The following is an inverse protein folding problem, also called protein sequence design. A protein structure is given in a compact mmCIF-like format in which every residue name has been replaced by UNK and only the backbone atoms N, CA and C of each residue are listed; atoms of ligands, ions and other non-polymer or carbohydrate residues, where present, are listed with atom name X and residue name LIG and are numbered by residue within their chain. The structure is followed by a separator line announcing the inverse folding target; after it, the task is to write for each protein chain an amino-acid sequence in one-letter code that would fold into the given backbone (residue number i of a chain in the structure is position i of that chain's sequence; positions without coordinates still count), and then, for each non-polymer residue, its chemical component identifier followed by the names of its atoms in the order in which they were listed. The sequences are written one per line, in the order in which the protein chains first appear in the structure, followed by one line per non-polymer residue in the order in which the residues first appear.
data_IF_655811361498
#
_entry.id   IF_655811361498
#
_cell.length_a   1.000
_cell.length_b   1.000
_cell.length_c   1.000
_cell.angle_alpha   90.00
_cell.angle_beta   90.00
_cell.angle_gamma   90.00
#
_symmetry.space_group_name_H-M   'P 1'
#
loop_
_entity.id
_entity.type
_entity.pdbx_description
1 polymer ?
#
# COMPACT_ATOMS: atom_id res chain seq x y z
N UNK A 1 -10.21 11.08 5.11
CA UNK A 1 -9.59 9.92 4.37
C UNK A 1 -10.52 9.60 3.39
N UNK A 2 -10.52 9.65 2.40
CA UNK A 2 -11.39 9.22 0.96
C UNK A 2 -11.16 7.86 0.48
N UNK A 3 -12.28 6.82 0.62
CA UNK A 3 -12.71 5.81 -0.81
C UNK A 3 -12.61 5.41 -1.30
N UNK A 4 -12.22 5.00 -2.27
CA UNK A 4 -12.44 4.92 -3.86
C UNK A 4 -12.61 3.63 -4.35
N UNK A 5 -13.19 2.96 -5.54
CA UNK A 5 -13.21 1.62 -5.82
C UNK A 5 -13.22 1.73 -7.21
N UNK A 6 -12.36 1.28 -7.51
CA UNK A 6 -11.63 1.24 -8.65
C UNK A 6 -9.63 1.35 -8.76
N UNK A 7 -8.70 0.18 -10.23
CA UNK A 7 -7.71 0.25 -10.07
C UNK A 7 -6.66 1.82 -10.32
N UNK A 8 -5.95 1.76 -9.84
CA UNK A 8 -5.22 3.02 -10.18
C UNK A 8 -4.38 3.25 -11.64
N UNK A 9 -4.46 1.93 -12.42
CA UNK A 9 -4.52 2.17 -13.68
C UNK A 9 -5.90 2.13 -14.88
N UNK A 10 -6.63 2.05 -14.19
CA UNK A 10 -8.40 2.25 -15.07
C UNK A 10 -8.02 3.69 -15.89
N UNK A 11 -8.52 3.91 -16.97
CA UNK A 11 -8.71 5.00 -18.03
C UNK A 11 -9.35 6.49 -17.35
N UNK A 12 -10.53 6.27 -16.41
CA UNK A 12 -11.08 6.65 -15.77
C UNK A 12 -11.08 7.23 -14.30
N UNK A 13 -9.61 6.90 -14.06
CA UNK A 13 -9.76 6.89 -12.56
C UNK A 13 -9.61 8.22 -11.69
N UNK A 14 -9.25 8.95 -12.36
CA UNK A 14 -8.92 10.23 -12.24
C UNK A 14 -10.77 11.26 -12.11
N UNK A 15 -11.22 10.53 -12.36
CA UNK A 15 -12.99 10.79 -12.49
C UNK A 15 -13.16 10.41 -11.19
N UNK A 16 -13.36 9.22 -11.67
CA UNK A 16 -13.81 8.27 -10.18
C UNK A 16 -13.20 9.60 -8.56
N UNK A 17 -11.88 9.47 -9.01
CA UNK A 17 -11.43 10.61 -7.41
C UNK A 17 -11.98 12.03 -7.61
N UNK A 18 -11.84 12.31 -8.51
CA UNK A 18 -12.41 13.69 -8.24
C UNK A 18 -13.81 14.11 -8.11
N UNK A 19 -14.67 12.55 -8.19
CA UNK A 19 -15.88 12.42 -7.90
C UNK A 19 -16.11 12.38 -6.75
N UNK A 20 -15.13 11.93 -5.79
CA UNK A 20 -15.10 11.36 -4.23
C UNK A 20 -14.20 12.33 -3.52
N UNK A 21 -13.05 13.28 -3.75
CA UNK A 21 -12.78 14.38 -3.09
C UNK A 21 -13.35 15.84 -3.05
N UNK A 22 -13.70 15.87 -1.62
CA UNK A 22 -14.37 17.12 -1.36
C UNK A 22 -13.24 17.74 -1.04
N UNK A 23 -12.60 19.11 -2.56
CA UNK A 23 -11.86 20.06 -2.06
C UNK A 23 -12.38 21.51 -1.09
N UNK A 24 -13.28 21.25 -0.50
CA UNK A 24 -13.67 22.36 0.03
C UNK A 24 -13.18 22.52 0.89
N UNK A 25 -13.24 21.48 1.92
CA UNK A 25 -12.59 21.11 3.61
C UNK A 25 -11.60 21.30 3.39
N UNK A 26 -10.44 21.90 2.73
CA UNK A 26 -9.03 22.27 2.58
C UNK A 26 -8.60 23.54 2.62
N UNK A 27 -8.03 24.47 3.24
CA UNK A 27 -7.27 25.38 3.16
C UNK A 27 -6.56 25.67 1.99
N UNK A 28 -6.54 25.99 0.78
CA UNK A 28 -5.42 27.10 0.27
C UNK A 28 -4.36 27.51 0.51
N UNK A 29 -4.31 27.79 1.31
CA UNK A 29 -2.59 28.60 2.19
C UNK A 29 -1.83 27.75 2.48
N UNK A 30 -2.70 26.71 3.09
CA UNK A 30 -1.76 25.27 3.62
C UNK A 30 -1.26 24.57 2.84
N UNK A 31 -0.52 23.87 2.45
CA UNK A 31 0.05 22.70 2.07
C UNK A 31 0.06 21.48 2.77
N UNK A 32 -0.30 20.36 1.64
CA UNK A 32 -0.23 18.89 2.15
C UNK A 32 0.24 17.95 1.68
N UNK A 33 0.27 17.25 2.27
CA UNK A 33 0.45 15.73 2.00
C UNK A 33 -0.07 14.85 1.87
N UNK A 34 0.02 13.92 0.54
CA UNK A 34 -1.21 12.79 0.08
C UNK A 34 -0.32 11.83 0.07
N UNK A 35 -1.29 10.65 0.86
CA UNK A 35 -0.89 9.26 1.06
C UNK A 35 -2.26 8.42 0.18
N UNK A 36 -1.67 7.62 -0.43
CA UNK A 36 -2.37 6.94 -1.26
C UNK A 36 -2.42 5.28 -0.83
N UNK A 37 -2.95 4.49 -0.69
CA UNK A 37 -2.93 3.27 -0.32
C UNK A 37 -3.91 2.76 -1.32
N UNK A 38 -3.21 1.64 -2.07
CA UNK A 38 -3.97 0.99 -3.31
C UNK A 38 -3.98 -0.32 -3.19
N UNK A 39 -5.00 -1.08 -3.45
CA UNK A 39 -5.00 -3.13 -3.42
C UNK A 39 -3.55 -3.44 -4.71
N UNK A 40 -2.98 -3.99 -4.65
CA UNK A 40 -2.03 -4.52 -5.68
C UNK A 40 -2.28 -6.03 -6.11
N UNK A 41 -2.90 -5.58 -7.42
CA UNK A 41 -2.95 -7.51 -7.67
C UNK A 41 -2.03 -7.92 -7.71
N UNK A 42 -1.13 -7.40 -8.71
CA UNK A 42 0.28 -7.88 -9.10
C UNK A 42 0.59 -8.65 -7.92
N UNK A 43 1.09 -7.90 -7.01
CA UNK A 43 1.27 -8.60 -5.47
C UNK A 43 0.61 -9.81 -4.79
N UNK A 44 -0.62 -10.09 -5.35
CA UNK A 44 -1.28 -10.77 -4.98
C UNK A 44 -1.15 -12.49 -6.06
N UNK A 45 -0.91 -12.09 -7.30
CA UNK A 45 -1.04 -12.73 -8.15
C UNK A 45 0.99 -13.49 -8.22
N UNK A 46 1.57 -12.74 -7.65
CA UNK A 46 3.10 -13.24 -8.06
C UNK A 46 3.32 -13.44 -6.01
N UNK A 47 2.81 -13.43 -5.39
CA UNK A 47 3.39 -13.59 -4.21
C UNK A 47 3.98 -14.86 -3.40
N UNK A 48 4.09 -15.92 -4.46
CA UNK A 48 4.88 -17.23 -4.21
C UNK A 48 6.17 -17.26 -5.40
N UNK A 49 6.41 -16.15 -5.71
CA UNK A 49 7.46 -16.39 -7.35
C UNK A 49 8.56 -15.41 -6.76
N UNK A 50 9.68 -16.28 -6.12
CA UNK A 50 11.00 -15.89 -6.04
C UNK A 50 11.69 -14.65 -6.88
N UNK A 51 11.16 -14.99 -7.77
CA UNK A 51 11.52 -14.37 -9.44
C UNK A 51 11.30 -12.84 -9.81
N UNK A 52 10.26 -12.53 -8.92
CA UNK A 52 9.42 -11.51 -9.19
C UNK A 52 9.66 -10.45 -8.57
N UNK A 53 10.40 -8.92 -9.26
CA UNK A 53 10.70 -8.04 -8.70
C UNK A 53 9.46 -6.72 -8.77
N UNK A 54 8.65 -6.51 -7.63
CA UNK A 54 7.73 -5.77 -7.75
C UNK A 54 8.28 -4.38 -8.27
N UNK A 55 8.12 -3.85 -9.34
CA UNK A 55 8.57 -2.76 -10.24
C UNK A 55 7.99 -1.36 -10.42
N UNK A 56 8.30 -0.57 -9.78
CA UNK A 56 7.62 0.45 -10.21
C UNK A 56 7.03 1.27 -11.85
N UNK A 57 6.22 0.55 -12.53
CA UNK A 57 5.47 0.92 -13.58
C UNK A 57 5.26 2.73 -13.83
N UNK A 58 5.45 2.39 -15.06
CA UNK A 58 4.80 3.81 -15.80
C UNK A 58 3.55 4.43 -15.39
N UNK A 59 2.73 3.22 -15.31
CA UNK A 59 1.16 3.54 -14.46
C UNK A 59 0.89 3.82 -13.11
N UNK A 60 1.84 3.85 -12.20
CA UNK A 60 1.84 4.41 -11.17
C UNK A 60 2.34 6.08 -10.87
N UNK A 61 3.31 6.36 -11.54
CA UNK A 61 3.49 8.19 -12.15
C UNK A 61 2.69 8.59 -12.70
N UNK A 62 1.98 7.79 -13.63
CA UNK A 62 0.72 8.31 -14.58
C UNK A 62 -0.27 9.14 -13.23
N UNK A 63 -0.55 7.79 -12.34
CA UNK A 63 -1.71 8.01 -11.60
C UNK A 63 -1.18 9.17 -10.51
N UNK A 64 -0.26 9.34 -9.85
CA UNK A 64 0.05 10.46 -9.17
C UNK A 64 0.47 11.83 -9.95
N UNK A 65 0.68 11.79 -11.52
CA UNK A 65 0.84 13.31 -11.71
C UNK A 65 -0.98 13.27 -12.30
N UNK A 66 -1.63 12.51 -12.71
CA UNK A 66 -3.01 12.80 -12.22
C UNK A 66 -3.57 13.54 -11.13
N UNK A 67 -3.12 12.82 -9.99
CA UNK A 67 -4.01 13.10 -8.82
C UNK A 67 -2.99 14.56 -8.24
N UNK A 68 -2.04 15.09 -8.06
CA UNK A 68 -1.41 15.67 -8.42
C UNK A 68 -1.97 17.08 -9.55
N UNK A 69 -2.33 17.38 -10.66
CA UNK A 69 -2.78 18.02 -11.61
C UNK A 69 -4.20 18.22 -10.78
N UNK A 70 -4.68 16.93 -10.30
CA UNK A 70 -6.05 17.38 -9.76
C UNK A 70 -5.98 18.27 -8.74
N UNK A 71 -5.24 18.23 -7.66
CA UNK A 71 -5.25 19.07 -6.62
C UNK A 71 -4.59 20.51 -6.90
N UNK A 72 -3.49 20.88 -7.85
CA UNK A 72 -2.98 21.93 -8.46
C UNK A 72 -4.41 22.65 -9.12
N UNK A 73 -5.42 21.86 -9.98
CA UNK A 73 -6.42 22.85 -10.26
C UNK A 73 -7.71 23.32 -9.32
N UNK A 74 -7.80 22.90 -8.13
CA UNK A 74 -7.95 22.91 -7.17
C UNK A 74 -7.64 24.61 -5.86
N UNK A 75 -7.01 24.55 -6.53
CA UNK A 75 -5.54 25.54 -6.02
C UNK A 75 -4.75 25.01 -4.99
N UNK A 76 -5.02 23.57 -4.57
CA UNK A 76 -4.54 23.27 -3.42
C UNK A 76 -3.38 22.96 -3.21
N UNK A 77 -2.33 23.30 -2.74
CA UNK A 77 -0.60 22.89 -2.73
C UNK A 77 -0.02 21.25 -2.13
N UNK A 78 0.43 20.67 -3.01
CA UNK A 78 0.93 19.49 -2.73
C UNK A 78 2.29 19.29 -2.27
N UNK A 79 2.96 18.82 -1.22
CA UNK A 79 4.62 18.65 -1.12
C UNK A 79 5.12 17.41 -1.47
N UNK A 80 4.73 16.67 -0.89
CA UNK A 80 4.75 15.19 -0.72
C UNK A 80 3.80 14.08 -0.78
N UNK A 81 3.91 13.00 -1.63
CA UNK A 81 3.25 12.17 -2.44
C UNK A 81 3.57 10.71 -2.20
N UNK A 82 2.76 10.13 -1.63
CA UNK A 82 2.75 8.79 -1.25
C UNK A 82 2.14 7.78 -1.59
N UNK A 83 2.56 6.58 -2.86
CA UNK A 83 1.57 5.69 -3.32
C UNK A 83 2.86 4.22 -2.65
N UNK A 84 1.61 4.09 -1.82
CA UNK A 84 1.77 3.10 -1.41
C UNK A 84 0.66 1.24 -1.62
N UNK A 85 1.17 0.03 -2.10
CA UNK A 85 0.58 -0.96 -2.68
C UNK A 85 0.46 -2.02 -1.47
N UNK A 86 -0.44 -2.53 -1.10
CA UNK A 86 -1.00 -3.81 0.04
C UNK A 86 -1.79 -4.43 -0.51
N UNK A 87 -2.11 -5.82 -0.07
CA UNK A 87 -2.74 -6.94 -0.01
C UNK A 87 -4.00 -7.21 0.98
N UNK A 88 -3.41 -6.62 2.44
CA UNK A 88 -4.03 -7.44 3.39
C UNK A 88 -4.82 -6.20 4.34
N UNK A 89 -4.93 -4.75 3.91
CA UNK A 89 -5.58 -4.14 4.51
C UNK A 89 -6.49 -3.18 3.42
N UNK A 90 -6.56 -3.79 2.65
CA UNK A 90 -7.67 -2.93 1.62
C UNK A 90 -7.95 -3.74 0.95
N UNK A 91 -9.78 -3.74 0.54
CA UNK A 91 -10.60 -4.71 -0.56
C UNK A 91 -9.83 -4.64 -1.54
N UNK A 92 -10.14 -5.52 -2.55
CA UNK A 92 -9.84 -5.60 -4.13
C UNK A 92 -10.45 -4.75 -4.76
N UNK A 93 -9.91 -3.63 -5.28
CA UNK A 93 -10.16 -2.65 -6.14
C UNK A 93 -10.03 -1.69 -5.31
N UNK A 94 -10.37 -1.53 -4.11
CA UNK A 94 -10.02 -0.07 -2.74
C UNK A 94 -8.95 0.94 -2.87
N UNK A 95 -9.27 1.83 -3.06
CA UNK A 95 -7.83 3.30 -3.32
C UNK A 95 -8.46 3.73 -1.74
N UNK A 96 -7.69 3.92 -1.26
CA UNK A 96 -7.76 4.97 0.29
C UNK A 96 -6.98 5.99 -0.04
N UNK A 97 -7.25 7.22 -0.01
CA UNK A 97 -6.72 8.54 -0.46
C UNK A 97 -7.06 9.31 0.93
N UNK A 98 -5.67 9.62 2.05
CA UNK A 98 -5.60 10.24 3.25
C UNK A 98 -4.96 11.65 2.48
N UNK A 99 -5.20 12.85 3.31
CA UNK A 99 -4.42 14.26 2.70
C UNK A 99 -4.39 14.87 4.43
N UNK A 100 -3.27 14.73 4.42
CA UNK A 100 -2.69 15.75 5.48
C UNK A 100 -1.81 16.71 5.46
N UNK A 101 -1.68 17.60 6.46
CA UNK A 101 -0.81 18.66 6.69
C UNK A 101 0.43 18.40 6.16
N UNK A 102 1.08 19.26 5.48
CA UNK A 102 2.95 19.09 5.08
C UNK A 102 3.69 19.52 5.92
N UNK A 103 4.25 18.40 6.47
CA UNK A 103 5.88 19.16 7.64
C UNK A 103 6.83 19.15 6.98
N UNK A 104 7.12 18.86 5.49
CA UNK A 104 8.42 18.78 4.73
C UNK A 104 8.04 19.99 3.63
N UNK A 105 9.38 20.32 3.58
CA UNK A 105 9.61 22.02 2.53
C UNK A 105 9.93 21.31 1.30
N UNK A 106 10.06 20.26 0.74
CA UNK A 106 10.66 19.69 -0.68
C UNK A 106 9.05 18.80 -0.87
N UNK A 107 8.85 19.23 -2.60
CA UNK A 107 8.27 18.39 -3.23
C UNK A 107 9.00 17.35 -3.34
N UNK A 108 8.41 16.12 -3.53
CA UNK A 108 8.84 14.57 -3.82
C UNK A 108 7.65 13.56 -3.51
N UNK A 109 7.80 12.91 -4.36
CA UNK A 109 7.23 11.26 -4.94
C UNK A 109 7.96 10.36 -4.03
N UNK A 110 7.21 9.81 -3.08
CA UNK A 110 7.56 8.18 -2.86
C UNK A 110 6.82 7.41 -2.86
N UNK A 111 7.48 6.42 -4.03
CA UNK A 111 7.06 5.44 -4.48
C UNK A 111 7.03 4.10 -3.86
N UNK A 112 6.04 3.15 -3.24
CA UNK A 112 6.36 1.51 -2.40
C UNK A 112 5.54 0.75 -2.88
N UNK A 113 6.01 -0.52 -4.20
CA UNK A 113 4.57 -0.95 -5.06
C UNK A 113 4.22 -2.43 -4.09
N UNK A 114 5.39 -2.54 -2.97
CA UNK A 114 4.29 -3.24 -2.25
C UNK A 114 4.84 -3.29 -0.98
N UNK A 115 4.45 -2.67 0.20
CA UNK A 115 4.55 -2.80 1.53
C UNK A 115 4.53 -4.51 2.28
N UNK A 116 6.18 -4.22 2.48
CA UNK A 116 6.81 -6.33 2.47
C UNK A 116 6.36 -6.65 3.50
N UNK A 117 6.59 -5.34 4.99
CA UNK A 117 5.71 -6.19 5.88
C UNK A 117 4.57 -6.59 6.29
N UNK A 118 3.77 -6.42 5.32
CA UNK A 118 2.27 -6.92 5.00
C UNK A 118 2.31 -8.27 4.24
N UNK A 119 3.15 -8.02 3.60
CA UNK A 119 2.80 -9.65 3.02
C UNK A 119 3.58 -11.13 3.94
N UNK A 120 4.35 -10.31 5.00
CA UNK A 120 4.69 -11.96 6.26
C UNK A 120 2.91 -11.81 6.87
N UNK A 121 2.59 -10.64 7.34
CA UNK A 121 1.43 -11.19 8.15
C UNK A 121 0.14 -11.78 7.40
N UNK A 122 -0.11 -11.34 5.86
CA UNK A 122 -0.98 -11.87 5.07
C UNK A 122 -0.53 -13.46 4.76
N UNK A 123 0.75 -13.93 4.24
CA UNK A 123 0.92 -15.68 4.27
C UNK A 123 0.82 -15.80 5.55
N UNK A 124 0.77 -15.47 6.60
CA UNK A 124 0.89 -15.89 7.92
C UNK A 124 -0.89 -16.32 8.17
N UNK A 125 -1.36 -15.42 8.22
CA UNK A 125 -2.85 -15.66 8.31
C UNK A 125 -3.59 -17.07 7.69
N UNK A 126 -3.22 -17.10 6.12
CA UNK A 126 -3.36 -17.91 5.06
C UNK A 126 -3.02 -19.35 5.27
N UNK A 127 -1.57 -19.34 6.06
CA UNK A 127 -1.11 -20.77 6.54
C UNK A 127 -2.03 -21.07 8.06
N UNK A 128 -2.21 -20.16 8.53
CA UNK A 128 -2.83 -19.86 9.97
C UNK A 128 -4.11 -20.93 9.54
N UNK A 129 -5.02 -20.34 8.29
CA UNK A 129 -6.14 -21.18 8.43
C UNK A 129 -6.47 -22.17 7.46
N UNK A 130 -5.19 -22.54 6.57
CA UNK A 130 -4.66 -23.73 6.13
C UNK A 130 -4.25 -25.12 7.11
N UNK A 131 -3.83 -24.71 8.41
CA UNK A 131 -3.46 -25.27 9.90
C UNK A 131 -4.59 -25.62 10.24
N UNK A 132 -5.47 -24.44 10.59
CA UNK A 132 -6.83 -24.69 11.29
C UNK A 132 -7.91 -25.49 10.12
N UNK A 133 -7.82 -25.38 8.82
CA UNK A 133 -8.71 -26.23 8.13
C UNK A 133 -7.66 -28.07 7.61
N UNK A 134 -7.09 -28.34 8.57
CA UNK A 134 -6.22 -29.27 8.30
C UNK A 134 -6.07 -29.81 6.91
N UNK A 135 -5.58 -28.70 6.01
CA UNK A 135 -5.22 -28.86 4.63
C UNK A 135 -3.40 -28.87 4.56
N UNK A 136 -2.78 -28.19 5.63
CA UNK A 136 -1.64 -28.80 5.81
C UNK A 136 -1.58 -29.47 6.93
N UNK A 137 0.01 -30.14 7.52
CA UNK A 137 0.47 -30.50 8.87
C UNK A 137 1.40 -29.53 9.71
N UNK A 138 1.49 -29.58 10.38
CA UNK A 138 1.87 -28.96 11.90
C UNK A 138 3.32 -28.43 10.92
N UNK A 139 4.21 -29.57 10.72
CA UNK A 139 5.50 -29.66 10.54
C UNK A 139 5.32 -29.05 8.77
N UNK A 140 4.65 -29.06 7.82
CA UNK A 140 4.46 -28.02 7.15
C UNK A 140 4.40 -27.22 6.77
N UNK A 141 3.26 -26.47 8.26
CA UNK A 141 3.01 -24.71 8.30
C UNK A 141 4.56 -24.38 9.15
N UNK A 142 5.08 -25.14 9.70
CA UNK A 142 6.50 -24.24 10.53
C UNK A 142 7.80 -24.56 9.11
N UNK A 143 7.94 -25.22 8.56
CA UNK A 143 8.64 -24.99 7.05
C UNK A 143 8.42 -23.73 6.18
N UNK A 144 6.94 -23.54 6.11
CA UNK A 144 6.70 -22.70 4.70
C UNK A 144 6.60 -21.14 5.58
N UNK A 145 6.52 -21.37 7.02
CA UNK A 145 6.80 -20.15 8.02
C UNK A 145 7.74 -19.72 8.08
N UNK A 146 9.30 -20.50 7.81
CA UNK A 146 10.91 -20.35 8.05
C UNK A 146 10.55 -19.79 6.93
N UNK A 147 10.28 -20.26 5.30
CA UNK A 147 10.95 -19.89 3.85
C UNK A 147 10.49 -18.94 4.06
N UNK A 148 9.05 -18.04 4.40
CA UNK A 148 8.16 -16.69 4.53
C UNK A 148 9.41 -16.07 5.15
N UNK A 149 9.84 -16.53 6.10
CA UNK A 149 11.05 -14.74 7.27
C UNK A 149 12.32 -14.62 6.36
N UNK A 150 12.69 -16.18 5.70
CA UNK A 150 14.14 -16.11 5.14
C UNK A 150 14.00 -15.19 3.40
N UNK A 151 12.94 -15.30 2.87
CA UNK A 151 12.33 -14.77 1.64
C UNK A 151 11.89 -13.24 2.01
N UNK A 152 11.44 -12.90 3.14
CA UNK A 152 11.16 -11.73 3.10
C UNK A 152 12.16 -10.70 3.87
N UNK A 153 13.29 -11.26 4.40
CA UNK A 153 14.52 -10.86 5.53
C UNK A 153 13.77 -10.07 6.72
N UNK A 154 12.85 -11.35 7.39
CA UNK A 154 12.44 -10.93 7.94
C UNK A 154 13.08 -11.81 9.67
N UNK A 155 14.01 -12.17 10.15
CA UNK A 155 14.37 -12.18 10.76
C UNK A 155 13.64 -11.84 12.35
N UNK A 156 13.60 -12.96 13.46
CA UNK A 156 13.01 -12.45 14.40
C UNK A 156 14.43 -11.32 15.12
N UNK A 157 13.83 -9.94 15.67
CA UNK A 157 14.57 -9.28 16.39
C UNK A 157 14.25 -10.28 17.86
N UNK A 158 15.15 -10.34 18.12
CA UNK A 158 14.92 -10.93 19.83
C UNK A 158 15.21 -10.18 20.92
N UNK A 159 14.61 -8.95 20.42
CA UNK A 159 14.17 -7.64 21.30
C UNK A 159 12.42 -7.95 21.47
N UNK A 160 11.84 -8.86 21.10
CA UNK A 160 10.34 -9.58 21.85
C UNK A 160 10.10 -10.05 23.46
N UNK A 161 11.43 -10.49 23.50
CA UNK A 161 11.70 -10.82 25.53
C UNK A 161 12.57 -10.18 26.31
N UNK A 162 12.32 -8.51 26.01
CA UNK A 162 13.12 -7.77 26.62
C UNK A 162 12.01 -6.63 27.05
N UNK A 163 10.52 -7.13 27.35
CA UNK A 163 9.99 -6.23 28.74
C UNK A 163 10.16 -6.17 29.59
N UNK A 164 11.06 -4.89 29.89
CA UNK A 164 11.94 -4.36 31.12
C UNK A 164 10.35 -4.03 31.46
N UNK A 165 10.21 -4.86 32.93
CA UNK A 165 9.83 -4.53 34.43
C UNK A 165 10.30 -3.12 34.65
#
# INVERSE_FOLDING_TARGET
MYKVYGKITEPNIDRIVNDKLNFDDLNKEQIYDIHVDFYNPDLEADMLNADVSYEIKKEHYMFIKKIRTLFEKNQIKVNEFYLMGTIADLPENEINISVLKSKGDKKKNIVWPCKEIFLYEFQKKRLDAMLLSNQISVEDYESNLEFLKDELNIFENDEEHKYIN
#
